data_IF_318197193135
#
_entry.id   IF_318197193135
#
_cell.length_a   1.000
_cell.length_b   1.000
_cell.length_c   1.000
_cell.angle_alpha   90.00
_cell.angle_beta   90.00
_cell.angle_gamma   90.00
#
_symmetry.space_group_name_H-M   'P 1'
#
loop_
_entity.id
_entity.type
_entity.pdbx_description
1 polymer ?
#
# COMPACT_ATOMS: atom_id res chain seq x y z
N UNK A 1 -12.44 -30.76 -55.44
CA UNK A 1 -12.05 -30.25 -54.00
C UNK A 1 -12.44 -29.72 -53.49
N UNK A 2 -13.55 -28.94 -53.77
CA UNK A 2 -14.07 -27.77 -53.13
C UNK A 2 -15.63 -28.12 -51.93
N UNK A 3 -15.79 -29.05 -52.91
CA UNK A 3 -17.28 -29.20 -51.77
C UNK A 3 -17.25 -30.12 -50.89
N UNK A 4 -15.96 -31.18 -51.39
CA UNK A 4 -16.05 -32.05 -50.01
C UNK A 4 -15.12 -31.28 -48.81
N UNK A 5 -14.40 -30.19 -48.80
CA UNK A 5 -13.75 -29.65 -47.67
C UNK A 5 -15.48 -28.97 -46.87
N UNK A 6 -16.28 -27.79 -47.69
CA UNK A 6 -17.37 -27.65 -47.14
C UNK A 6 -18.14 -28.54 -46.34
N UNK A 7 -18.03 -29.79 -47.05
CA UNK A 7 -18.94 -30.84 -46.08
C UNK A 7 -18.84 -30.71 -44.94
N UNK A 8 -17.36 -31.10 -44.76
CA UNK A 8 -16.49 -31.82 -43.74
C UNK A 8 -16.11 -30.25 -41.96
N UNK A 9 -16.20 -29.04 -43.04
CA UNK A 9 -16.58 -28.10 -42.11
C UNK A 9 -17.57 -27.81 -41.57
N UNK A 10 -18.33 -28.18 -42.26
CA UNK A 10 -20.09 -27.92 -42.04
C UNK A 10 -20.37 -28.70 -41.10
N UNK A 11 -19.96 -30.31 -41.03
CA UNK A 11 -20.11 -31.46 -39.87
C UNK A 11 -19.11 -31.29 -38.39
N UNK A 12 -18.32 -30.46 -38.61
CA UNK A 12 -17.04 -30.21 -37.51
C UNK A 12 -17.62 -28.95 -36.77
N UNK A 13 -18.66 -27.96 -37.53
CA UNK A 13 -19.23 -27.28 -36.67
C UNK A 13 -20.14 -27.74 -36.06
N UNK A 14 -21.07 -28.72 -36.54
CA UNK A 14 -22.22 -29.18 -36.37
C UNK A 14 -21.97 -29.97 -34.91
N UNK A 15 -20.93 -31.15 -34.56
CA UNK A 15 -20.41 -31.64 -34.12
C UNK A 15 -19.68 -31.05 -32.79
N UNK A 16 -18.99 -29.68 -32.32
CA UNK A 16 -18.67 -28.59 -31.81
C UNK A 16 -20.24 -28.19 -31.49
N UNK A 17 -21.55 -28.00 -32.19
CA UNK A 17 -22.55 -26.83 -31.50
C UNK A 17 -22.74 -28.36 -30.62
N UNK A 18 -23.12 -29.55 -30.84
CA UNK A 18 -23.87 -30.22 -30.05
C UNK A 18 -23.11 -30.89 -29.13
N UNK A 19 -22.11 -30.90 -28.72
CA UNK A 19 -21.16 -31.43 -27.59
C UNK A 19 -20.83 -29.70 -26.95
N UNK A 20 -20.83 -28.25 -27.23
CA UNK A 20 -20.91 -27.46 -27.02
C UNK A 20 -22.98 -27.18 -25.84
N UNK A 21 -23.77 -27.64 -26.92
CA UNK A 21 -24.95 -27.79 -26.24
C UNK A 21 -24.99 -28.55 -25.13
N UNK A 22 -24.64 -30.07 -25.57
CA UNK A 22 -24.96 -31.02 -24.46
C UNK A 22 -23.95 -30.64 -22.92
N UNK A 23 -22.81 -30.08 -22.85
CA UNK A 23 -22.09 -29.30 -21.95
C UNK A 23 -23.26 -28.31 -21.38
N UNK A 24 -24.14 -27.30 -21.72
CA UNK A 24 -24.30 -26.46 -21.39
C UNK A 24 -25.69 -26.84 -20.71
N UNK A 25 -26.86 -28.24 -21.31
CA UNK A 25 -27.46 -29.10 -20.42
C UNK A 25 -27.31 -29.26 -19.46
N UNK A 26 -26.08 -30.56 -19.37
CA UNK A 26 -25.64 -30.73 -18.46
C UNK A 26 -24.83 -30.25 -17.43
N UNK A 27 -24.26 -29.41 -17.16
CA UNK A 27 -24.21 -27.92 -16.41
C UNK A 27 -25.27 -27.51 -15.82
N UNK A 28 -25.73 -27.93 -15.02
CA UNK A 28 -26.95 -27.23 -14.37
C UNK A 28 -25.76 -26.54 -12.78
N UNK A 29 -25.43 -25.32 -12.80
CA UNK A 29 -25.39 -24.87 -12.12
C UNK A 29 -26.27 -24.87 -11.01
N UNK A 30 -26.88 -25.71 -10.40
CA UNK A 30 -27.53 -25.64 -9.17
C UNK A 30 -26.70 -24.44 -8.45
N UNK A 31 -27.06 -23.54 -8.50
CA UNK A 31 -27.31 -22.19 -7.32
C UNK A 31 -28.18 -23.06 -6.22
N UNK A 32 -27.11 -23.49 -5.61
CA UNK A 32 -28.04 -24.20 -4.37
C UNK A 32 -28.35 -22.79 -3.29
N UNK A 33 -27.90 -21.82 -3.54
CA UNK A 33 -28.22 -20.65 -2.65
C UNK A 33 -29.78 -20.20 -2.61
N UNK A 34 -30.61 -21.17 -1.96
CA UNK A 34 -32.03 -20.71 -1.81
C UNK A 34 -31.56 -19.30 -0.71
N UNK A 35 -32.59 -18.31 -0.99
CA UNK A 35 -32.50 -17.30 -0.04
C UNK A 35 -33.66 -17.23 1.24
N UNK A 36 -33.79 -18.63 1.70
CA UNK A 36 -34.59 -18.67 2.61
C UNK A 36 -33.63 -18.78 4.08
N UNK A 37 -33.28 -17.78 4.66
CA UNK A 37 -33.78 -17.46 5.92
C UNK A 37 -32.57 -18.27 6.67
N UNK A 38 -31.00 -18.37 6.38
CA UNK A 38 -30.31 -18.79 7.22
C UNK A 38 -30.23 -17.78 8.29
N UNK A 39 -30.45 -18.05 9.44
CA UNK A 39 -30.16 -17.75 10.96
C UNK A 39 -28.36 -17.15 11.01
N UNK A 40 -27.91 -16.55 10.41
CA UNK A 40 -26.30 -17.15 9.83
C UNK A 40 -25.50 -16.30 10.91
N UNK A 41 -26.30 -15.65 12.12
CA UNK A 41 -25.63 -15.29 12.89
C UNK A 41 -25.01 -16.42 14.04
N UNK A 42 -26.57 -17.64 14.21
CA UNK A 42 -26.44 -18.16 15.24
C UNK A 42 -25.34 -19.65 14.38
N UNK A 43 -24.68 -19.60 13.41
CA UNK A 43 -24.15 -20.73 12.47
C UNK A 43 -22.55 -20.27 12.59
N UNK A 44 -22.18 -18.88 12.68
CA UNK A 44 -21.24 -18.22 13.15
C UNK A 44 -20.65 -18.34 14.30
N UNK A 45 -21.16 -18.48 15.26
CA UNK A 45 -20.81 -18.64 16.53
C UNK A 45 -20.69 -20.38 17.11
N UNK A 46 -21.11 -20.96 16.55
CA UNK A 46 -20.57 -22.30 16.56
C UNK A 46 -19.83 -23.36 15.72
N UNK A 47 -19.01 -22.66 14.72
CA UNK A 47 -17.90 -22.95 14.12
C UNK A 47 -16.42 -23.18 15.16
N UNK A 48 -16.00 -24.20 15.10
CA UNK A 48 -15.06 -24.11 15.95
C UNK A 48 -13.74 -23.29 15.06
N UNK A 49 -13.44 -22.13 16.10
CA UNK A 49 -11.93 -21.40 15.96
C UNK A 49 -11.03 -22.37 15.21
N UNK A 50 -11.33 -22.74 14.00
CA UNK A 50 -9.93 -23.15 12.97
C UNK A 50 -8.85 -21.79 12.70
N UNK A 51 -7.66 -22.23 13.78
CA UNK A 51 -6.68 -21.18 13.84
C UNK A 51 -6.74 -21.74 11.97
N UNK A 52 -6.57 -20.30 11.44
CA UNK A 52 -6.06 -20.44 10.28
C UNK A 52 -4.36 -20.71 10.10
N UNK A 53 -4.31 -22.27 9.91
CA UNK A 53 -3.03 -22.70 9.80
C UNK A 53 -2.12 -22.52 8.45
N UNK A 54 -2.20 -20.68 8.41
CA UNK A 54 -1.57 -20.66 6.85
C UNK A 54 -1.55 -19.46 6.82
N UNK A 55 -1.22 -18.71 5.64
CA UNK A 55 -0.99 -17.14 5.44
C UNK A 55 -1.34 -15.91 5.53
N UNK A 56 -2.59 -16.52 6.59
CA UNK A 56 -3.64 -15.71 7.12
C UNK A 56 -3.44 -15.24 8.91
N UNK A 57 -2.35 -16.14 9.36
CA UNK A 57 -2.75 -16.38 10.92
C UNK A 57 -2.84 -15.09 11.64
N UNK A 58 -2.08 -14.08 11.42
CA UNK A 58 -2.10 -13.33 11.87
C UNK A 58 -2.55 -11.42 11.67
N UNK A 59 -3.79 -12.03 10.44
CA UNK A 59 -4.41 -10.71 10.07
C UNK A 59 -5.82 -10.55 11.04
N UNK A 60 -5.81 -9.30 11.18
CA UNK A 60 -6.62 -8.53 12.10
C UNK A 60 -8.25 -8.99 11.65
N UNK A 61 -8.90 -9.25 12.71
CA UNK A 61 -10.28 -9.71 12.00
C UNK A 61 -11.56 -8.67 12.86
N UNK A 62 -12.48 -8.37 12.17
CA UNK A 62 -13.66 -7.40 12.85
C UNK A 62 -14.08 -8.44 13.88
N UNK A 63 -14.42 -8.12 15.03
CA UNK A 63 -15.00 -8.81 16.04
C UNK A 63 -16.73 -8.33 15.77
N UNK A 64 -17.33 -9.31 15.79
CA UNK A 64 -18.57 -9.49 15.56
C UNK A 64 -19.37 -8.83 16.77
N UNK A 65 -19.18 -8.20 17.77
CA UNK A 65 -19.49 -7.18 18.17
C UNK A 65 -18.89 -5.41 18.45
N UNK A 66 -18.31 -5.36 17.36
CA UNK A 66 -17.68 -4.17 16.78
C UNK A 66 -18.73 -3.18 16.36
N UNK A 67 -19.35 -2.54 16.71
CA UNK A 67 -20.13 -1.50 15.73
C UNK A 67 -19.26 -1.16 15.07
N UNK A 68 -19.19 -1.15 13.45
CA UNK A 68 -18.91 -0.62 12.34
C UNK A 68 -19.50 0.81 12.11
N UNK A 69 -19.05 1.98 13.34
CA UNK A 69 -19.81 3.19 12.72
C UNK A 69 -19.65 3.45 11.62
N UNK A 70 -20.72 3.80 10.36
CA UNK A 70 -20.15 4.10 9.31
C UNK A 70 -20.45 6.33 9.54
N UNK A 71 -20.96 6.11 10.83
CA UNK A 71 -21.24 7.74 10.95
C UNK A 71 -20.25 8.63 11.95
N UNK A 72 -19.37 8.12 12.47
CA UNK A 72 -18.59 8.62 13.50
C UNK A 72 -17.24 9.63 12.43
N UNK A 73 -16.96 8.99 11.08
CA UNK A 73 -15.90 9.46 9.95
C UNK A 73 -16.55 10.06 8.51
N UNK A 74 -18.10 9.99 8.40
CA UNK A 74 -18.68 10.22 7.34
C UNK A 74 -18.66 11.26 6.57
N UNK A 75 -18.15 12.13 7.24
CA UNK A 75 -18.05 13.91 7.10
C UNK A 75 -16.91 13.95 6.65
N UNK A 76 -15.86 13.68 7.06
CA UNK A 76 -14.47 13.98 6.99
C UNK A 76 -13.41 13.02 6.61
N UNK A 77 -13.70 11.61 6.51
CA UNK A 77 -12.89 10.52 5.72
C UNK A 77 -13.98 9.51 5.17
N UNK A 78 -13.23 9.45 3.72
CA UNK A 78 -13.29 8.33 2.89
C UNK A 78 -13.48 6.60 2.88
N UNK A 79 -12.15 6.45 3.96
CA UNK A 79 -11.73 5.44 4.11
C UNK A 79 -10.97 5.66 5.27
N UNK A 80 -11.14 4.63 6.54
CA UNK A 80 -10.09 4.92 7.87
C UNK A 80 -10.09 2.81 7.72
N UNK A 81 -9.28 3.03 8.89
CA UNK A 81 -9.21 1.62 9.60
C UNK A 81 -8.52 2.12 10.93
N UNK A 82 -8.45 1.34 11.94
CA UNK A 82 -7.68 1.66 13.50
C UNK A 82 -7.19 -0.30 13.72
N UNK A 83 -6.54 -0.84 14.24
CA UNK A 83 -5.85 -1.78 14.15
C UNK A 83 -5.19 -1.99 15.46
N UNK A 84 -5.50 -2.61 16.65
CA UNK A 84 -4.04 -3.27 17.55
C UNK A 84 -3.59 -4.68 16.85
N UNK A 85 -2.37 -4.00 16.71
CA UNK A 85 -1.78 -5.17 16.28
C UNK A 85 -1.27 -6.23 17.12
N UNK A 86 -1.45 -6.06 18.27
CA UNK A 86 -0.84 -6.89 19.95
C UNK A 86 -2.57 -7.79 19.72
N UNK A 87 -3.30 -7.31 19.61
CA UNK A 87 -4.73 -8.38 19.90
C UNK A 87 -5.12 -8.80 18.59
N UNK A 88 -4.42 -8.58 17.27
CA UNK A 88 -4.88 -8.47 15.65
C UNK A 88 -6.57 -8.14 15.66
N UNK A 89 -7.27 -6.71 16.50
CA UNK A 89 -7.96 -6.49 16.30
C UNK A 89 -8.64 -5.10 15.86
N UNK A 90 -9.56 -5.40 14.47
CA UNK A 90 -10.03 -4.50 14.47
C UNK A 90 -10.60 -3.47 15.13
N UNK A 91 -10.34 -2.13 15.68
CA UNK A 91 -11.05 -1.21 16.40
C UNK A 91 -11.73 0.13 15.87
N UNK A 92 -11.43 0.41 14.63
CA UNK A 92 -12.23 0.57 13.74
C UNK A 92 -12.40 0.76 12.05
N UNK A 93 -13.45 0.25 11.76
CA UNK A 93 -13.06 0.41 10.29
C UNK A 93 -14.34 1.00 9.74
N UNK A 94 -14.12 2.06 8.58
CA UNK A 94 -14.72 2.43 7.45
C UNK A 94 -14.64 2.38 5.77
N UNK A 95 -15.08 2.55 4.99
CA UNK A 95 -14.83 2.01 3.71
C UNK A 95 -13.98 0.81 3.29
N UNK A 96 -13.44 -0.09 4.75
CA UNK A 96 -12.16 -0.32 4.49
C UNK A 96 -12.01 -1.37 3.27
N UNK A 97 -12.68 -1.81 2.38
CA UNK A 97 -12.86 -2.53 1.23
C UNK A 97 -12.85 -1.50 0.02
N UNK A 98 -13.00 -0.64 0.06
CA UNK A 98 -13.79 0.01 -1.00
C UNK A 98 -12.17 0.77 -1.86
N UNK A 99 -11.85 1.19 -3.16
CA UNK A 99 -10.70 1.31 -3.54
C UNK A 99 -10.57 2.96 -3.50
N UNK A 100 -9.34 3.09 -3.19
CA UNK A 100 -9.24 4.58 -2.85
C UNK A 100 -7.50 4.92 -4.24
N UNK A 101 -7.48 5.74 -4.35
CA UNK A 101 -5.70 6.61 -4.66
C UNK A 101 -4.68 6.60 -3.21
N UNK A 102 -3.64 5.79 -3.42
CA UNK A 102 -2.93 5.73 -1.84
C UNK A 102 -2.30 7.15 -2.27
N UNK A 103 -1.73 7.97 -3.34
CA UNK A 103 -1.07 9.39 -3.25
C UNK A 103 0.40 8.47 -2.79
N UNK A 104 1.08 9.37 -2.24
CA UNK A 104 2.30 8.84 -1.66
C UNK A 104 2.70 7.48 -0.38
N UNK A 105 1.65 7.21 -0.51
CA UNK A 105 1.88 5.81 1.27
C UNK A 105 2.05 4.50 0.02
N UNK A 106 2.17 4.87 -1.62
CA UNK A 106 2.58 3.61 -2.37
C UNK A 106 3.55 3.43 -1.93
N UNK A 107 4.77 4.43 -1.58
CA UNK A 107 6.40 4.40 -1.27
C UNK A 107 6.62 3.27 -0.16
N UNK A 108 5.34 2.68 0.48
CA UNK A 108 5.96 2.37 1.54
C UNK A 108 6.13 0.67 0.96
N UNK A 109 5.06 0.84 -0.20
CA UNK A 109 5.08 -0.78 -1.05
C UNK A 109 6.27 -0.57 -1.74
N UNK A 110 6.94 0.47 -2.17
CA UNK A 110 8.53 0.52 -2.96
C UNK A 110 9.47 0.36 -2.00
N UNK A 111 9.66 0.82 -0.38
CA UNK A 111 10.39 0.41 0.32
C UNK A 111 10.20 -0.78 0.88
N UNK A 112 9.44 -1.45 1.16
CA UNK A 112 9.01 -2.91 1.58
C UNK A 112 10.42 -4.06 0.38
N UNK A 113 10.11 -3.28 -0.79
CA UNK A 113 10.42 -4.34 -1.98
C UNK A 113 12.37 -3.66 -2.18
N UNK A 114 12.38 -2.24 -1.73
CA UNK A 114 14.12 -2.13 -1.52
C UNK A 114 14.55 -2.80 -0.62
N UNK A 115 14.08 -2.88 0.76
CA UNK A 115 14.48 -3.05 1.50
C UNK A 115 14.48 -5.07 1.67
N UNK A 116 13.41 -5.87 0.93
CA UNK A 116 14.02 -7.19 0.79
C UNK A 116 15.33 -7.31 -0.26
N UNK A 117 15.65 -6.20 -1.33
CA UNK A 117 16.16 -6.88 -2.18
C UNK A 117 17.56 -6.38 -1.39
N UNK A 118 18.00 -5.23 -0.67
CA UNK A 118 18.96 -5.39 0.19
C UNK A 118 19.31 -6.73 1.35
N UNK A 119 18.04 -7.13 1.55
CA UNK A 119 18.64 -8.57 2.31
C UNK A 119 18.36 -9.88 1.26
N UNK A 120 18.46 -9.77 0.42
CA UNK A 120 18.82 -10.88 -1.09
C UNK A 120 20.00 -10.28 -1.29
N UNK A 121 21.06 -9.63 -0.19
CA UNK A 121 22.28 -8.98 -0.71
C UNK A 121 22.53 -8.39 -2.59
N UNK A 122 21.73 -7.86 -2.86
CA UNK A 122 21.82 -7.35 -4.23
C UNK A 122 22.23 -5.93 -4.18
N UNK A 123 22.35 -5.47 -3.52
CA UNK A 123 23.33 -3.95 -2.76
C UNK A 123 23.32 -3.90 -1.39
N UNK A 124 23.99 -2.82 -1.21
CA UNK A 124 24.17 -2.46 0.24
C UNK A 124 23.23 -1.02 0.48
N UNK A 125 22.97 -0.63 1.53
CA UNK A 125 22.33 0.92 1.56
C UNK A 125 23.31 1.86 1.52
N UNK A 126 24.69 1.67 1.56
CA UNK A 126 26.10 2.45 1.23
C UNK A 126 26.72 2.71 0.29
N UNK A 127 25.74 1.41 -1.17
CA UNK A 127 26.25 1.42 -2.38
C UNK A 127 25.88 2.42 -2.86
N UNK A 128 26.86 2.78 -3.98
CA UNK A 128 26.17 4.31 -4.86
C UNK A 128 25.68 4.13 -5.98
N UNK A 129 25.09 4.68 -6.14
CA UNK A 129 23.52 4.58 -7.30
C UNK A 129 24.10 5.80 -8.68
N UNK A 130 24.82 5.83 -9.55
CA UNK A 130 24.96 6.84 -10.15
C UNK A 130 23.83 6.81 -11.00
N UNK A 131 23.18 8.19 -11.49
CA UNK A 131 22.06 8.67 -12.39
C UNK A 131 22.44 8.74 -14.14
N UNK A 132 22.08 7.55 -14.73
CA UNK A 132 22.51 7.10 -15.93
C UNK A 132 21.40 8.08 -17.20
N UNK A 133 19.76 8.33 -16.33
CA UNK A 133 18.70 9.10 -16.92
C UNK A 133 18.03 10.01 -16.11
N UNK A 134 17.51 10.55 -16.71
CA UNK A 134 16.48 11.61 -16.09
C UNK A 134 15.30 10.75 -15.71
N UNK A 135 14.97 10.44 -14.18
CA UNK A 135 14.21 9.70 -13.66
C UNK A 135 12.45 10.15 -14.32
N UNK A 136 11.49 9.25 -15.35
CA UNK A 136 10.11 9.80 -15.45
C UNK A 136 9.28 9.78 -14.89
N UNK A 137 8.92 11.66 -14.07
CA UNK A 137 8.17 11.78 -13.33
C UNK A 137 7.29 12.53 -13.77
N UNK A 138 6.01 12.23 -14.21
CA UNK A 138 5.08 12.20 -15.47
C UNK A 138 4.01 14.00 -14.86
N UNK A 139 4.45 13.86 -13.44
CA UNK A 139 3.40 14.98 -12.71
C UNK A 139 4.59 16.54 -12.79
N UNK A 140 4.49 17.82 -13.30
CA UNK A 140 5.22 18.50 -12.78
C UNK A 140 5.12 19.10 -11.55
N UNK A 141 3.96 18.88 -10.76
CA UNK A 141 3.69 19.75 -9.36
C UNK A 141 4.63 18.47 -8.33
N UNK A 142 4.61 17.61 -8.81
CA UNK A 142 5.46 16.58 -8.11
C UNK A 142 6.60 16.46 -7.53
N UNK A 143 6.73 16.44 -6.17
CA UNK A 143 8.09 17.08 -5.20
C UNK A 143 9.00 15.75 -5.65
N UNK A 144 10.37 16.86 -6.23
CA UNK A 144 11.27 15.87 -6.68
C UNK A 144 12.78 16.49 -6.24
N UNK A 145 13.67 16.19 -6.26
CA UNK A 145 15.10 16.26 -5.46
C UNK A 145 15.48 17.24 -6.86
N UNK A 146 16.76 18.21 -6.65
CA UNK A 146 17.34 18.34 -7.78
C UNK A 146 18.54 17.54 -8.09
N UNK A 147 18.72 16.37 -8.12
CA UNK A 147 19.32 15.58 -8.72
C UNK A 147 19.50 15.05 -9.87
N UNK A 148 20.81 14.50 -10.82
CA UNK A 148 20.66 14.82 -11.93
C UNK A 148 21.72 13.87 -13.01
N UNK A 149 21.33 13.68 -13.77
CA UNK A 149 22.42 12.96 -14.85
C UNK A 149 23.53 12.80 -14.49
N UNK A 150 24.25 11.96 -14.24
CA UNK A 150 25.55 12.04 -13.93
C UNK A 150 26.03 11.80 -12.10
N UNK A 151 25.07 12.65 -11.66
CA UNK A 151 25.14 12.49 -10.11
C UNK A 151 25.57 10.78 -9.20
N UNK A 152 25.77 10.76 -8.50
CA UNK A 152 25.85 9.95 -7.64
C UNK A 152 25.72 9.99 -6.27
N UNK A 153 24.58 8.72 -5.84
CA UNK A 153 24.03 8.68 -4.41
C UNK A 153 23.47 7.70 -3.90
N UNK A 154 24.03 7.22 -2.27
CA UNK A 154 23.78 6.00 -1.52
C UNK A 154 22.35 5.37 -1.88
N UNK A 155 22.35 4.32 -1.63
CA UNK A 155 21.12 3.54 -1.79
C UNK A 155 19.92 4.37 -0.50
N UNK A 156 21.04 4.38 0.49
CA UNK A 156 20.34 4.97 1.84
C UNK A 156 19.72 6.17 2.18
N UNK A 157 20.39 6.91 1.08
CA UNK A 157 19.72 8.75 1.07
C UNK A 157 18.84 8.86 0.00
N UNK A 158 18.63 7.87 -1.10
CA UNK A 158 17.59 7.88 -2.00
C UNK A 158 16.41 7.44 -1.54
N UNK A 159 16.37 6.02 -0.67
CA UNK A 159 15.30 5.67 0.28
C UNK A 159 14.90 6.78 0.97
N UNK A 160 15.72 7.50 2.27
CA UNK A 160 15.34 8.45 3.14
C UNK A 160 14.64 9.54 2.61
N UNK A 161 15.30 9.89 1.20
CA UNK A 161 14.78 11.32 0.82
C UNK A 161 13.33 10.85 0.04
N UNK A 162 13.37 9.52 -0.39
CA UNK A 162 11.66 8.89 -0.49
C UNK A 162 10.56 8.88 0.66
N UNK A 163 11.18 8.42 1.42
CA UNK A 163 10.61 8.05 2.55
C UNK A 163 9.93 9.64 3.66
N UNK A 164 10.85 10.24 3.98
CA UNK A 164 11.11 11.38 4.67
C UNK A 164 10.57 13.15 3.65
N UNK A 165 10.95 13.38 2.90
CA UNK A 165 10.57 14.11 2.15
C UNK A 165 9.55 13.88 0.35
N UNK A 166 9.36 12.46 0.50
CA UNK A 166 8.39 12.00 -0.37
C UNK A 166 8.96 12.21 -1.90
N UNK A 167 9.73 12.20 -2.15
CA UNK A 167 10.70 12.76 -3.61
C UNK A 167 10.04 11.48 -4.34
N UNK A 168 9.76 11.59 -5.67
CA UNK A 168 9.32 11.09 -6.40
C UNK A 168 10.51 10.72 -7.49
N UNK A 169 11.21 11.41 -7.73
CA UNK A 169 12.75 10.65 -8.65
C UNK A 169 12.57 9.46 -7.79
N UNK A 170 13.58 9.87 -6.30
CA UNK A 170 14.25 8.74 -5.44
C UNK A 170 13.45 7.49 -6.00
N UNK A 171 11.58 7.02 -5.52
CA UNK A 171 10.71 6.25 -6.04
C UNK A 171 11.71 5.40 -7.30
N UNK A 172 11.38 6.38 -8.23
CA UNK A 172 11.79 6.16 -9.89
C UNK A 172 13.06 5.44 -10.01
N UNK A 173 14.41 5.83 -9.22
CA UNK A 173 15.38 5.52 -9.27
C UNK A 173 15.70 3.83 -8.33
N UNK A 174 14.82 3.97 -7.32
CA UNK A 174 15.07 2.79 -6.57
C UNK A 174 14.31 1.32 -7.22
N UNK A 175 13.11 1.73 -7.95
CA UNK A 175 12.55 1.16 -8.63
C UNK A 175 13.04 0.13 -9.74
N UNK A 176 14.11 1.51 -10.69
CA UNK A 176 14.74 0.67 -11.26
C UNK A 176 16.19 0.11 -10.56
N UNK A 177 16.40 0.28 -10.16
CA UNK A 177 17.27 -0.23 -9.28
C UNK A 177 17.27 -1.57 -8.63
N UNK A 178 16.03 -2.13 -8.45
CA UNK A 178 15.44 -3.25 -7.95
C UNK A 178 14.41 -4.43 -8.88
N UNK A 179 14.06 -3.36 -10.05
CA UNK A 179 13.45 -3.92 -10.42
C UNK A 179 13.93 -4.16 -12.38
N UNK A 180 15.13 -3.44 -12.29
CA UNK A 180 15.63 -3.21 -13.55
C UNK A 180 14.95 -1.98 -14.80
N UNK A 181 13.45 -2.25 -14.73
CA UNK A 181 12.78 -0.73 -14.86
C UNK A 181 11.48 -1.18 -14.12
N UNK A 182 10.84 0.34 -14.34
CA UNK A 182 9.47 0.80 -13.71
C UNK A 182 8.56 -0.47 -13.70
N UNK A 183 7.99 -0.92 -14.77
CA UNK A 183 7.04 -1.88 -15.31
C UNK A 183 7.31 -3.38 -14.89
N UNK A 184 8.50 -4.33 -14.76
CA UNK A 184 9.18 -5.04 -13.91
C UNK A 184 8.80 -4.69 -11.99
N UNK A 185 9.17 -3.97 -11.71
CA UNK A 185 9.32 -3.48 -10.18
C UNK A 185 7.77 -2.96 -10.01
N UNK A 186 6.78 -2.85 -10.87
CA UNK A 186 4.84 -2.57 -10.73
C UNK A 186 4.87 -3.90 -10.51
N UNK A 187 5.24 -5.06 -11.25
CA UNK A 187 4.91 -6.29 -11.34
C UNK A 187 5.25 -6.95 -9.82
N UNK A 188 6.73 -6.53 -9.46
CA UNK A 188 7.08 -6.76 -8.45
C UNK A 188 5.78 -6.53 -6.92
N UNK A 189 5.64 -5.57 -7.02
CA UNK A 189 4.85 -4.62 -6.00
C UNK A 189 3.58 -5.52 -6.16
N UNK A 190 2.89 -5.82 -7.08
CA UNK A 190 1.72 -6.13 -7.07
C UNK A 190 1.36 -7.55 -6.66
N UNK A 191 2.90 -8.33 -6.96
CA UNK A 191 2.98 -9.92 -6.60
C UNK A 191 3.63 -10.02 -5.08
N UNK A 192 3.96 -8.68 -4.26
CA UNK A 192 4.27 -8.72 -2.49
C UNK A 192 2.91 -8.27 -2.02
N UNK A 193 2.57 -7.48 -2.95
CA UNK A 193 0.63 -7.16 -2.63
C UNK A 193 0.26 -8.20 -1.85
N UNK A 194 -0.02 -9.24 -3.38
CA UNK A 194 -0.54 -10.36 -3.46
C UNK A 194 -0.01 -11.34 -2.52
N UNK A 195 1.44 -11.40 -1.83
CA UNK A 195 1.65 -12.41 -0.94
C UNK A 195 1.47 -12.02 0.20
N UNK A 196 1.40 -10.68 0.70
CA UNK A 196 0.59 -10.12 1.85
C UNK A 196 -0.75 -10.44 2.24
N UNK A 197 -1.47 -10.60 1.16
CA UNK A 197 -3.19 -10.93 1.11
C UNK A 197 -3.61 -9.30 1.13
N UNK A 198 -2.60 -8.43 0.48
CA UNK A 198 -3.53 -7.18 0.07
C UNK A 198 -3.85 -7.23 -1.59
N UNK A 199 -4.79 -8.47 -1.73
CA UNK A 199 -6.09 -8.58 -3.21
C UNK A 199 -6.61 -6.95 -3.72
N UNK A 200 -7.08 -6.13 -2.76
CA UNK A 200 -7.88 -5.28 -3.19
C UNK A 200 -7.03 -4.13 -3.90
N UNK A 201 -6.48 -4.28 -3.98
CA UNK A 201 -5.03 -3.02 -4.57
C UNK A 201 -4.28 -3.47 -5.95
N UNK A 202 -3.76 -2.32 -6.85
CA UNK A 202 -2.80 -2.49 -7.96
C UNK A 202 -2.56 -1.07 -8.16
N UNK A 203 -1.00 -1.68 -8.15
CA UNK A 203 0.13 -1.03 -8.34
C UNK A 203 0.53 -0.68 -9.82
N UNK A 204 0.70 0.11 -10.67
CA UNK A 204 1.15 0.66 -11.86
C UNK A 204 2.56 1.70 -11.95
N UNK A 205 2.75 2.18 -10.99
CA UNK A 205 4.05 3.09 -10.43
C UNK A 205 4.75 3.01 -9.19
N UNK A 206 5.88 3.69 -9.07
CA UNK A 206 6.85 3.26 -7.39
C UNK A 206 6.30 4.81 -6.46
N UNK A 207 5.62 5.44 -6.86
CA UNK A 207 5.56 6.71 -6.54
C UNK A 207 4.34 7.01 -6.02
N UNK A 208 3.18 6.54 -6.47
CA UNK A 208 1.58 7.02 -6.26
C UNK A 208 1.11 8.55 -6.44
N UNK A 209 1.84 8.42 -7.80
CA UNK A 209 1.67 9.77 -8.74
C UNK A 209 0.04 9.17 -9.54
N UNK A 210 -0.99 9.78 -9.71
CA UNK A 210 -2.51 9.16 -10.17
C UNK A 210 -2.41 8.92 -11.09
N UNK A 211 -2.65 7.83 -11.74
CA UNK A 211 -3.53 6.54 -12.38
C UNK A 211 -4.58 6.08 -11.80
N UNK A 212 -5.58 5.95 -13.19
CA UNK A 212 -7.22 5.65 -12.86
C UNK A 212 -6.92 4.09 -11.79
N UNK A 213 -5.85 3.50 -12.69
CA UNK A 213 -5.73 1.85 -12.32
C UNK A 213 -4.81 1.92 -11.29
N UNK A 214 -4.30 2.97 -10.55
CA UNK A 214 -3.41 2.51 -9.51
C UNK A 214 -4.06 2.72 -8.25
N UNK A 215 -4.40 1.65 -7.17
CA UNK A 215 -5.51 2.19 -6.18
C UNK A 215 -5.24 0.84 -5.32
N UNK A 216 -5.70 1.35 -4.03
CA UNK A 216 -5.64 0.32 -3.07
C UNK A 216 -7.03 0.64 -2.21
N UNK A 217 -6.89 -0.07 -1.09
CA UNK A 217 -8.15 -0.06 0.30
C UNK A 217 -7.38 0.14 1.25
N UNK A 218 -8.47 0.42 2.16
CA UNK A 218 -7.27 0.85 3.35
C UNK A 218 -7.39 -0.64 4.23
N UNK A 219 -7.80 -1.98 3.88
CA UNK A 219 -7.65 -3.25 4.65
C UNK A 219 -5.95 -3.32 3.93
N UNK A 220 -6.22 -3.32 2.49
CA UNK A 220 -4.59 -3.31 1.89
C UNK A 220 -3.72 -2.29 2.25
N UNK A 221 -3.45 -1.36 2.91
CA UNK A 221 -2.26 -0.26 3.42
C UNK A 221 -2.08 -0.65 4.78
N UNK A 222 -3.38 -1.37 5.41
CA UNK A 222 -3.06 -1.88 7.24
C UNK A 222 -2.25 -2.85 6.39
N UNK A 223 -2.07 -3.81 5.33
CA UNK A 223 -1.02 -5.01 5.70
C UNK A 223 0.03 -4.41 4.89
N UNK A 224 0.38 -3.76 4.31
CA UNK A 224 1.70 -2.99 3.62
C UNK A 224 2.21 -2.26 4.86
N UNK A 225 1.49 -1.19 5.38
CA UNK A 225 2.37 -0.54 6.58
C UNK A 225 2.52 -1.44 7.60
N UNK A 226 1.77 -2.48 8.06
CA UNK A 226 2.44 -3.28 8.97
C UNK A 226 3.61 -4.22 8.45
N UNK A 227 3.44 -4.76 7.16
CA UNK A 227 4.83 -5.16 6.43
C UNK A 227 6.16 -4.25 6.62
N UNK A 228 5.78 -2.85 6.27
CA UNK A 228 7.13 -1.99 6.41
C UNK A 228 7.56 -2.17 7.81
N UNK A 229 6.26 -1.62 8.79
CA UNK A 229 7.12 -1.92 10.05
C UNK A 229 8.59 -3.46 9.92
N UNK A 230 8.58 -4.08 9.79
CA UNK A 230 8.95 -5.11 9.81
C UNK A 230 10.60 -5.02 9.54
N UNK A 231 11.06 -4.22 8.38
CA UNK A 231 12.23 -3.67 8.54
C UNK A 231 12.98 -2.04 9.21
N UNK A 232 13.59 -2.69 9.73
CA UNK A 232 14.43 -1.47 10.94
C UNK A 232 14.91 -0.11 9.96
N UNK A 233 15.41 -0.24 8.47
CA UNK A 233 15.79 0.76 7.63
C UNK A 233 14.66 1.54 7.56
N UNK A 234 13.55 1.02 7.04
CA UNK A 234 11.99 2.09 6.94
C UNK A 234 11.76 2.88 8.88
N UNK A 235 11.85 2.02 9.50
CA UNK A 235 11.28 2.55 10.90
C UNK A 235 12.59 3.50 11.02
N UNK A 236 14.17 3.47 10.70
CA UNK A 236 14.98 4.68 10.73
C UNK A 236 14.84 5.68 10.26
N UNK A 237 14.35 5.58 8.92
CA UNK A 237 14.15 6.68 8.27
C UNK A 237 12.71 7.40 8.61
N UNK A 238 12.10 6.97 9.24
CA UNK A 238 10.97 7.68 9.57
C UNK A 238 10.86 8.33 11.11
N UNK A 239 11.57 7.66 11.44
CA UNK A 239 11.93 8.60 12.95
C UNK A 239 12.98 10.16 12.52
N UNK A 240 13.19 9.90 11.54
CA UNK A 240 14.32 11.23 11.78
C UNK A 240 13.34 12.34 11.65
N UNK A 241 13.40 13.28 12.35
CA UNK A 241 12.53 14.96 12.29
C UNK A 241 13.50 15.97 11.44
N UNK A 242 14.72 15.64 11.34
CA UNK A 242 15.46 16.35 10.10
C UNK A 242 16.30 15.11 9.41
N UNK A 243 16.51 15.30 8.46
CA UNK A 243 17.74 14.09 7.88
C UNK A 243 19.20 15.07 6.62
N UNK A 244 19.78 15.20 7.43
CA UNK A 244 21.14 15.91 6.27
C UNK A 244 22.09 15.12 5.89
N UNK A 245 22.42 15.21 4.57
CA UNK A 245 22.83 14.19 3.54
C UNK A 245 23.62 14.58 2.42
N UNK A 246 24.97 13.88 1.99
CA UNK A 246 25.69 14.26 1.06
C UNK A 246 25.30 13.42 -0.29
N UNK A 247 25.83 13.90 -1.25
CA UNK A 247 25.82 12.75 -3.00
C UNK A 247 27.34 13.61 -3.60
N UNK A 248 27.55 12.98 -5.09
CA UNK A 248 28.63 14.03 -5.86
C UNK A 248 27.87 13.88 -7.13
N UNK A 249 28.01 15.27 -7.18
CA UNK A 249 27.57 15.76 -9.42
C UNK A 249 28.93 15.03 -9.57
N UNK A 250 28.33 14.99 -11.04
CA UNK A 250 29.05 14.24 -12.56
C UNK A 250 30.32 14.52 -12.21
N UNK A 251 31.16 15.88 -11.63
CA UNK A 251 32.01 16.05 -11.45
C UNK A 251 32.81 15.78 -10.11
N UNK A 252 32.27 14.98 -9.54
CA UNK A 252 32.94 14.46 -8.03
C UNK A 252 32.76 15.58 -7.25
N UNK A 253 32.40 16.79 -7.32
CA UNK A 253 31.80 17.62 -6.03
C UNK A 253 30.84 16.96 -5.11
N UNK A 254 31.22 17.12 -3.95
CA UNK A 254 30.26 17.13 -2.77
C UNK A 254 29.00 18.17 -2.72
N UNK A 255 27.77 17.54 -2.92
CA UNK A 255 26.52 18.28 -2.39
C UNK A 255 25.52 17.87 -1.36
N UNK A 256 24.96 18.72 -0.90
CA UNK A 256 23.93 18.97 -0.06
C UNK A 256 22.76 18.79 -0.03
N UNK A 257 22.20 17.55 0.68
CA UNK A 257 20.31 18.23 0.82
C UNK A 257 19.94 18.03 2.52
N UNK A 258 19.08 18.89 2.52
CA UNK A 258 18.71 19.19 3.96
C UNK A 258 17.09 19.08 3.79
N UNK A 259 16.84 17.67 4.30
CA UNK A 259 15.47 17.42 4.06
C UNK A 259 14.59 17.39 5.47
N UNK A 260 13.24 17.33 5.72
CA UNK A 260 12.39 17.49 6.95
C UNK A 260 11.26 16.53 6.36
N UNK A 261 10.36 15.87 7.33
CA UNK A 261 8.92 14.98 6.94
C UNK A 261 7.94 15.78 6.97
N UNK A 262 7.50 15.35 5.89
CA UNK A 262 6.22 15.71 5.40
C UNK A 262 4.98 15.21 6.49
N UNK A 263 5.31 14.94 7.55
CA UNK A 263 4.32 14.48 8.82
C UNK A 263 3.72 15.38 9.64
N UNK A 264 2.62 15.83 9.83
CA UNK A 264 2.16 17.43 10.55
C UNK A 264 2.52 17.43 12.11
N UNK A 265 2.83 16.12 12.35
CA UNK A 265 3.18 15.88 13.88
C UNK A 265 4.42 15.88 14.21
N UNK A 266 5.69 15.21 13.42
CA UNK A 266 6.78 15.47 13.46
C UNK A 266 7.39 17.05 13.24
N UNK A 267 6.45 17.67 12.52
CA UNK A 267 6.99 19.10 12.26
C UNK A 267 6.23 20.08 13.51
N UNK A 268 5.30 19.74 14.39
CA UNK A 268 5.19 20.20 15.12
C UNK A 268 4.20 20.96 15.18
N UNK A 269 3.34 20.81 14.12
CA UNK A 269 2.04 21.81 13.22
C UNK A 269 0.87 20.95 13.91
N UNK A 270 0.66 19.61 14.32
CA UNK A 270 -0.11 19.39 15.44
C UNK A 270 0.30 18.21 16.41
N UNK A 271 -0.06 18.13 17.05
CA UNK A 271 0.55 17.72 18.53
C UNK A 271 0.12 16.06 18.30
N UNK A 272 1.43 15.33 18.60
CA UNK A 272 1.41 14.09 19.21
C UNK A 272 1.05 13.88 20.75
N UNK A 273 0.11 13.06 21.26
CA UNK A 273 0.29 12.79 23.03
C UNK A 273 1.92 12.05 22.99
N UNK A 274 1.78 12.59 24.18
CA UNK A 274 2.98 11.97 24.91
C UNK A 274 3.69 10.89 25.11
N UNK A 275 2.41 9.63 24.72
CA UNK A 275 2.54 8.47 25.38
C UNK A 275 2.16 7.68 23.75
N UNK A 276 2.51 8.25 22.91
CA UNK A 276 2.49 7.46 21.36
C UNK A 276 3.66 8.14 20.71
N UNK A 277 4.27 6.95 20.54
CA UNK A 277 5.70 6.81 19.42
C UNK A 277 5.30 5.96 18.19
N UNK A 278 5.56 6.77 17.15
CA UNK A 278 5.14 6.63 16.07
C UNK A 278 6.80 6.03 14.95
N UNK A 279 6.60 4.56 14.81
CA UNK A 279 7.82 3.49 13.84
C UNK A 279 7.52 3.69 12.49
N UNK A 280 6.36 3.66 11.80
CA UNK A 280 6.61 4.06 10.58
C UNK A 280 5.11 4.56 9.94
N UNK A 281 5.34 5.58 9.11
CA UNK A 281 4.46 6.78 8.54
C UNK A 281 5.08 6.86 6.96
N UNK A 282 3.47 7.61 6.59
CA UNK A 282 3.59 7.78 5.09
C UNK A 282 2.31 8.71 5.15
N UNK A 283 2.88 10.10 4.23
CA UNK A 283 1.94 11.45 4.36
C UNK A 283 1.60 10.95 2.48
N UNK A 284 0.37 11.18 2.14
CA UNK A 284 0.20 11.35 0.50
C UNK A 284 -0.85 12.68 0.63
N UNK A 285 -0.50 13.01 -0.43
CA UNK A 285 -1.85 14.17 -1.44
C UNK A 285 -1.60 13.84 -2.95
N UNK A 286 -2.74 13.73 -3.41
CA UNK A 286 -2.83 14.68 -4.78
C UNK A 286 -4.32 15.16 -4.29
N UNK A 287 -4.62 15.54 -6.26
CA UNK A 287 -6.14 16.29 -5.92
C UNK A 287 -7.06 15.24 -5.99
N UNK A 288 -7.18 14.16 -6.37
CA UNK A 288 -8.09 12.98 -6.57
C UNK A 288 -7.94 12.09 -5.17
N UNK A 289 -6.86 11.67 -4.63
CA UNK A 289 -6.57 10.97 -3.42
C UNK A 289 -7.01 11.98 -2.44
N UNK A 290 -7.07 13.30 -2.22
CA UNK A 290 -6.95 14.01 -1.00
C UNK A 290 -6.14 14.09 -0.03
N UNK A 291 -6.14 14.34 1.08
CA UNK A 291 -5.06 14.23 2.14
C UNK A 291 -4.73 12.45 2.82
N UNK A 292 -4.13 11.87 2.79
CA UNK A 292 -3.78 10.50 3.42
C UNK A 292 -2.42 10.60 4.37
N UNK A 293 -2.78 10.01 5.18
CA UNK A 293 -2.06 9.20 6.18
C UNK A 293 -2.20 7.89 6.55
N UNK A 294 -0.96 7.13 6.76
CA UNK A 294 -0.69 5.95 7.41
C UNK A 294 0.31 5.88 8.41
N UNK A 295 0.21 5.19 9.45
CA UNK A 295 0.81 4.80 10.52
C UNK A 295 1.10 4.00 11.37
N UNK A 296 2.62 3.15 11.68
CA UNK A 296 2.62 2.68 13.01
C UNK A 296 2.81 3.28 14.19
N UNK A 297 2.25 2.46 15.28
CA UNK A 297 2.39 3.98 16.41
C UNK A 297 2.37 2.80 18.10
N UNK A 298 3.48 3.16 18.68
CA UNK A 298 3.33 2.41 20.05
C UNK A 298 2.38 3.83 21.00
N UNK A 299 1.36 3.11 21.52
CA UNK A 299 0.80 3.56 22.62
C UNK A 299 0.43 2.87 23.73
N UNK A 300 0.96 3.15 24.97
CA UNK A 300 1.13 2.39 26.59
C UNK A 300 1.50 1.19 25.99
N UNK A 301 2.34 0.95 25.22
CA UNK A 301 3.51 -0.42 25.03
C UNK A 301 2.11 -1.33 23.94
N UNK A 302 1.51 -0.96 23.76
CA UNK A 302 1.09 -1.97 22.27
C UNK A 302 1.06 -1.19 21.07
N UNK A 303 1.09 -2.24 19.96
CA UNK A 303 1.19 -1.40 18.88
C UNK A 303 0.15 -1.54 17.83
N UNK A 304 -0.20 0.10 17.33
CA UNK A 304 -0.85 -0.04 16.41
C UNK A 304 -1.10 0.22 15.16
N UNK A 305 -1.91 0.23 14.19
CA UNK A 305 -1.61 0.48 12.58
C UNK A 305 -2.95 1.52 12.05
N UNK A 306 -3.07 2.79 11.94
CA UNK A 306 -3.71 3.38 11.29
C UNK A 306 -3.91 4.11 9.83
N UNK A 307 -4.86 4.24 9.08
CA UNK A 307 -4.62 4.60 8.07
C UNK A 307 -6.15 5.64 7.66
N UNK A 308 -5.90 6.46 7.15
CA UNK A 308 -7.04 7.24 7.22
C UNK A 308 -6.68 7.83 5.57
N UNK A 309 -7.26 7.81 4.62
CA UNK A 309 -7.97 8.72 3.16
C UNK A 309 -9.02 9.44 2.99
N UNK A 310 -8.21 10.36 1.49
CA UNK A 310 -9.48 10.71 1.18
C UNK A 310 -9.99 11.95 2.04
N UNK A 311 -9.10 12.37 3.14
CA UNK A 311 -9.51 13.75 3.98
C UNK A 311 -9.75 14.69 3.67
N UNK A 312 -10.63 15.85 3.27
CA UNK A 312 -10.88 17.15 2.64
C UNK A 312 -9.84 18.07 2.97
N UNK A 313 -9.05 18.03 4.04
CA UNK A 313 -8.22 18.95 4.46
C UNK A 313 -7.23 18.10 5.78
N UNK A 314 -6.04 18.79 6.03
CA UNK A 314 -4.98 18.21 6.48
C UNK A 314 -5.60 18.46 8.14
N UNK A 315 -6.04 19.76 8.56
CA UNK A 315 -6.72 19.87 9.59
C UNK A 315 -7.70 18.57 9.98
N UNK A 316 -8.79 18.31 8.76
CA UNK A 316 -10.01 17.06 9.41
C UNK A 316 -8.77 15.66 9.32
N UNK A 317 -7.65 15.39 8.79
CA UNK A 317 -7.01 14.05 8.61
C UNK A 317 -6.57 13.95 10.51
N UNK A 318 -6.03 15.26 10.61
CA UNK A 318 -5.08 15.32 11.60
C UNK A 318 -5.98 14.82 12.92
N UNK A 319 -6.99 15.67 12.95
CA UNK A 319 -8.24 15.55 13.71
C UNK A 319 -9.04 13.95 13.85
N UNK A 320 -9.22 13.56 12.89
CA UNK A 320 -9.42 11.91 12.64
C UNK A 320 -8.36 11.17 13.56
N UNK A 321 -7.08 11.25 13.10
CA UNK A 321 -5.92 10.61 14.17
C UNK A 321 -6.01 10.68 16.04
N UNK A 322 -6.50 12.12 15.62
CA UNK A 322 -7.07 12.71 17.33
C UNK A 322 -7.62 11.10 18.03
N UNK A 323 -9.14 10.94 17.04
CA UNK A 323 -10.20 10.42 17.79
C UNK A 323 -9.68 8.82 17.80
N UNK A 324 -9.19 8.47 16.68
CA UNK A 324 -7.68 7.07 16.60
C UNK A 324 -7.55 7.02 17.94
N UNK A 325 -6.53 7.84 18.39
CA UNK A 325 -5.83 7.58 19.94
C UNK A 325 -6.56 7.36 20.98
N UNK A 326 -8.00 8.16 21.02
CA UNK A 326 -8.70 8.28 22.17
C UNK A 326 -9.33 6.90 22.07
N UNK A 327 -9.29 5.95 21.04
CA UNK A 327 -10.05 4.39 20.92
C UNK A 327 -8.72 3.68 21.64
N UNK A 328 -8.01 4.15 21.77
CA UNK A 328 -6.49 3.00 22.46
C UNK A 328 -6.59 3.07 23.66
N UNK A 329 -7.24 3.68 24.10
CA UNK A 329 -7.34 3.71 25.66
C UNK A 329 -8.24 2.70 26.55
#
# INVERSE_FOLDING_TARGET
MSKVLILYSSIILLVIGAVSFFFFQNYKFESSFSADTIDEVAVINQMPHYEAQGYQANTAIIPAETEVSADDFADTSYASILVDNTSNTILEAHNIYRRIYPASTTKLMTAILVAKAAEEGKFTFDDMVTIDHSPNVTDPDAVASDIKVGDSISVRNLLYGMLIKSYNDYAVILAELVGGDVENFCQMMNEEAYSLGATGCHFVNPNGLHEDDHYVTAYDMYLIVREAANYDIIAQADSQRSYSYTYLDSDGNELSDDITPTNMFLSGTYTLPSNIEMTVWKTGTTRLAGNVLTMTADIDGKSYTMFVADSNSPQDLYQLYGRMFNMTN
#
